data_IF_624191813243
#
_entry.id   IF_624191813243
#
_cell.length_a   1.000
_cell.length_b   1.000
_cell.length_c   1.000
_cell.angle_alpha   90.00
_cell.angle_beta   90.00
_cell.angle_gamma   90.00
#
_symmetry.space_group_name_H-M   'P 1'
#
loop_
_entity.id
_entity.type
_entity.pdbx_description
1 polymer ?
#
# COMPACT_ATOMS: atom_id res chain seq x y z
N UNK A 1 5.08 14.60 22.86
CA UNK A 1 4.29 13.25 23.46
C UNK A 1 4.05 13.05 24.66
N UNK A 2 5.64 13.18 25.69
CA UNK A 2 5.75 12.52 26.64
C UNK A 2 5.07 14.23 27.74
N UNK A 3 5.05 15.10 27.06
CA UNK A 3 4.45 15.75 28.27
C UNK A 3 3.11 16.14 28.26
N UNK A 4 2.38 15.27 26.86
CA UNK A 4 0.97 15.43 26.68
C UNK A 4 0.49 14.21 27.55
N UNK A 5 1.36 13.14 27.67
CA UNK A 5 0.78 12.37 28.14
C UNK A 5 1.24 12.40 29.62
N UNK A 6 1.73 13.00 30.35
CA UNK A 6 1.90 13.53 32.00
C UNK A 6 0.59 14.16 32.00
N UNK A 7 0.28 15.41 31.20
CA UNK A 7 -1.15 16.35 31.83
C UNK A 7 -1.96 15.34 31.22
N UNK A 8 -2.31 14.48 30.74
CA UNK A 8 -3.40 13.68 30.61
C UNK A 8 -3.63 12.28 31.74
N UNK A 9 -2.03 12.59 32.05
CA UNK A 9 -2.30 11.38 33.69
C UNK A 9 -2.44 12.16 34.74
N UNK A 10 -2.17 13.41 35.19
CA UNK A 10 -2.39 13.99 35.59
C UNK A 10 -3.75 14.45 36.01
N UNK A 11 -4.74 15.12 35.19
CA UNK A 11 -5.59 15.94 34.79
C UNK A 11 -6.71 14.97 34.58
N UNK A 12 -6.49 13.21 34.43
CA UNK A 12 -7.79 12.99 33.93
C UNK A 12 -7.49 11.36 34.93
N UNK A 13 -6.41 10.75 35.50
CA UNK A 13 -5.76 10.15 35.89
C UNK A 13 -5.88 8.81 35.74
N UNK A 14 -5.99 8.29 33.98
CA UNK A 14 -5.84 7.66 33.25
C UNK A 14 -4.47 6.29 33.03
N UNK A 15 -4.06 5.61 33.08
CA UNK A 15 -3.12 4.77 32.03
C UNK A 15 -3.10 5.18 30.69
N UNK A 16 -1.86 5.40 30.49
CA UNK A 16 -1.35 5.72 28.51
C UNK A 16 -0.70 4.80 28.61
N UNK A 17 -0.71 4.01 27.46
CA UNK A 17 -0.49 3.45 27.00
C UNK A 17 0.53 3.80 25.82
N UNK A 18 1.76 4.06 25.34
CA UNK A 18 2.35 4.80 23.88
C UNK A 18 2.63 3.41 22.64
N UNK A 19 1.79 3.72 21.79
CA UNK A 19 2.05 2.55 21.04
C UNK A 19 3.11 2.99 19.52
N UNK A 20 3.80 2.44 19.01
CA UNK A 20 4.39 2.94 17.09
C UNK A 20 3.25 3.14 16.96
N UNK A 21 2.98 4.16 15.77
CA UNK A 21 2.06 4.60 14.74
C UNK A 21 2.02 3.25 13.73
N UNK A 22 0.75 2.87 13.59
CA UNK A 22 0.24 2.15 12.35
C UNK A 22 0.64 2.69 10.94
N UNK A 23 1.94 2.03 10.31
CA UNK A 23 2.26 2.36 9.22
C UNK A 23 1.16 1.62 7.39
N UNK A 24 0.86 2.55 6.98
CA UNK A 24 0.18 2.29 5.93
C UNK A 24 0.83 1.70 5.06
N UNK A 25 0.97 0.42 4.94
CA UNK A 25 1.74 -0.16 4.16
C UNK A 25 0.59 -0.26 2.59
N UNK A 26 1.31 -0.76 1.35
CA UNK A 26 0.50 -1.46 0.28
C UNK A 26 1.43 -2.36 -0.53
N UNK A 27 0.57 -3.65 -0.90
CA UNK A 27 0.83 -4.46 -2.07
C UNK A 27 0.55 -3.87 -3.23
N UNK A 28 1.71 -4.40 -3.97
CA UNK A 28 1.40 -4.57 -5.57
C UNK A 28 2.12 -5.51 -6.27
N UNK A 29 2.21 -5.56 -7.57
CA UNK A 29 3.01 -6.54 -8.30
C UNK A 29 3.65 -6.53 -9.14
N UNK A 30 4.85 -7.21 -9.80
CA UNK A 30 6.06 -6.74 -10.54
C UNK A 30 6.04 -7.35 -11.66
N UNK A 31 5.30 -8.57 -11.54
CA UNK A 31 5.03 -9.34 -13.16
C UNK A 31 3.77 -9.46 -13.68
N UNK A 32 4.01 -9.77 -15.03
CA UNK A 32 2.32 -10.98 -15.37
C UNK A 32 2.08 -11.96 -14.87
N UNK A 33 0.96 -12.18 -14.36
CA UNK A 33 0.17 -13.77 -14.16
C UNK A 33 -0.95 -13.85 -14.86
N UNK A 34 -0.83 -15.08 -14.95
CA UNK A 34 -2.28 -15.48 -15.54
C UNK A 34 -2.61 -16.54 -15.18
N UNK A 35 -4.04 -16.71 -14.41
CA UNK A 35 -4.49 -17.55 -13.70
C UNK A 35 -5.79 -18.32 -14.38
N UNK A 36 -6.20 -19.60 -14.03
CA UNK A 36 -7.63 -19.74 -14.07
C UNK A 36 -7.67 -20.45 -12.55
N UNK A 37 -9.04 -19.84 -12.19
CA UNK A 37 -9.85 -20.71 -11.41
C UNK A 37 -11.10 -21.29 -11.97
N UNK A 38 -11.53 -22.45 -11.40
CA UNK A 38 -12.78 -22.53 -11.14
C UNK A 38 -13.41 -23.29 -9.81
N UNK A 39 -14.13 -21.87 -9.66
CA UNK A 39 -15.07 -22.40 -8.32
C UNK A 39 -16.09 -23.17 -8.30
N UNK A 40 -16.11 -24.26 -7.15
CA UNK A 40 -17.24 -25.59 -7.59
C UNK A 40 -17.35 -25.85 -5.97
N UNK A 41 -18.62 -25.73 -6.12
CA UNK A 41 -19.13 -26.25 -4.61
C UNK A 41 -20.53 -27.15 -4.64
N UNK A 42 -20.61 -28.20 -4.63
CA UNK A 42 -21.79 -29.25 -4.53
C UNK A 42 -22.16 -29.54 -3.44
N UNK A 43 -23.01 -28.92 -2.76
CA UNK A 43 -24.02 -29.53 -1.42
C UNK A 43 -25.32 -29.89 -1.54
N UNK A 44 -25.51 -30.63 -2.03
CA UNK A 44 -27.14 -31.49 -1.82
C UNK A 44 -28.12 -30.38 -2.20
N UNK A 45 -28.41 -30.47 -3.77
CA UNK A 45 -29.12 -29.54 -4.42
C UNK A 45 -28.54 -29.28 -5.75
N UNK A 46 -28.90 -27.72 -5.77
CA UNK A 46 -28.47 -26.85 -6.80
C UNK A 46 -26.63 -26.60 -6.34
N UNK A 47 -25.79 -26.98 -6.99
CA UNK A 47 -24.60 -26.58 -7.29
C UNK A 47 -24.10 -25.15 -7.49
N UNK A 48 -22.81 -24.54 -6.98
CA UNK A 48 -22.12 -23.47 -7.16
C UNK A 48 -21.16 -23.26 -8.23
N UNK A 49 -21.15 -22.55 -9.36
CA UNK A 49 -20.39 -22.74 -10.19
C UNK A 49 -19.89 -20.95 -11.05
N UNK A 50 -18.81 -21.29 -10.79
CA UNK A 50 -18.19 -19.65 -11.19
C UNK A 50 -17.08 -19.86 -11.64
N UNK A 51 -16.15 -20.33 -13.10
CA UNK A 51 -15.01 -20.05 -14.23
C UNK A 51 -14.39 -18.86 -14.45
N UNK A 52 -13.22 -18.28 -14.24
CA UNK A 52 -12.77 -17.29 -14.76
C UNK A 52 -11.27 -17.44 -15.30
N UNK A 53 -11.16 -17.02 -16.10
CA UNK A 53 -9.30 -16.96 -16.35
C UNK A 53 -8.82 -15.32 -16.99
N UNK A 54 -8.09 -14.96 -15.77
CA UNK A 54 -7.66 -13.64 -15.74
C UNK A 54 -6.36 -13.73 -15.91
N UNK A 55 -5.73 -12.31 -16.53
CA UNK A 55 -4.46 -12.03 -16.34
C UNK A 55 -4.30 -10.88 -15.46
N UNK A 56 -3.14 -11.00 -14.20
CA UNK A 56 -2.62 -9.89 -13.75
C UNK A 56 -1.49 -9.00 -14.26
N UNK A 57 -1.32 -8.06 -14.22
CA UNK A 57 -0.22 -7.28 -14.31
C UNK A 57 -0.05 -5.81 -14.01
N UNK A 58 1.27 -5.18 -13.69
CA UNK A 58 1.66 -3.73 -12.93
C UNK A 58 0.57 -2.57 -14.28
N UNK A 59 -0.55 -2.27 -13.48
CA UNK A 59 -0.97 -1.18 -14.20
C UNK A 59 0.10 0.39 -14.56
N UNK A 60 0.88 0.42 -13.96
CA UNK A 60 1.65 1.53 -13.69
C UNK A 60 1.42 2.96 -13.27
N UNK A 61 0.35 2.47 -12.15
CA UNK A 61 0.08 3.91 -11.99
C UNK A 61 -0.42 3.22 -10.50
N UNK A 62 0.40 3.56 -9.11
CA UNK A 62 0.24 3.31 -7.85
C UNK A 62 -0.90 4.33 -6.98
N UNK A 63 -1.50 5.49 -7.76
CA UNK A 63 -2.36 5.85 -7.18
C UNK A 63 -3.92 5.33 -7.16
N UNK A 64 -4.05 4.36 -7.89
CA UNK A 64 -5.32 3.93 -8.34
C UNK A 64 -5.51 2.44 -8.23
N UNK A 65 -5.79 1.71 -7.31
CA UNK A 65 -6.12 0.44 -7.13
C UNK A 65 -5.76 -0.78 -7.52
N UNK A 66 -7.00 -0.65 -8.65
CA UNK A 66 -6.93 -1.32 -9.92
C UNK A 66 -7.81 -0.47 -11.36
N UNK A 67 -7.38 -1.76 -12.35
CA UNK A 67 -8.21 -1.40 -13.57
C UNK A 67 -8.60 -2.53 -13.79
N UNK A 68 -9.59 -2.79 -14.41
CA UNK A 68 -10.43 -3.67 -14.79
C UNK A 68 -10.83 -3.60 -16.24
N UNK A 69 -10.48 -4.64 -16.84
CA UNK A 69 -10.73 -4.95 -18.34
C UNK A 69 -11.20 -6.27 -18.48
N UNK A 70 -12.43 -6.17 -19.66
CA UNK A 70 -13.18 -7.19 -20.09
C UNK A 70 -12.49 -7.92 -21.43
N UNK A 71 -12.33 -9.17 -22.15
CA UNK A 71 -11.66 -9.11 -23.04
C UNK A 71 -12.44 -10.56 -23.84
N UNK A 72 -13.55 -10.65 -22.96
CA UNK A 72 -14.14 -12.26 -23.28
C UNK A 72 -14.45 -12.19 -24.72
N UNK A 73 -14.55 -13.35 -25.61
CA UNK A 73 -15.11 -13.41 -26.87
C UNK A 73 -15.63 -14.62 -27.02
N UNK A 74 -16.81 -14.76 -27.72
CA UNK A 74 -17.79 -15.93 -27.76
C UNK A 74 -18.51 -16.01 -26.88
N UNK A 75 -19.16 -15.19 -25.83
CA UNK A 75 -19.62 -15.11 -24.58
C UNK A 75 -19.52 -16.15 -23.38
N UNK A 76 -18.35 -16.96 -23.79
CA UNK A 76 -17.61 -18.18 -22.77
C UNK A 76 -17.68 -17.17 -21.28
N UNK A 77 -18.04 -16.32 -21.13
CA UNK A 77 -18.82 -15.71 -19.25
C UNK A 77 -20.00 -14.51 -20.00
N UNK A 78 -21.06 -14.80 -19.37
CA UNK A 78 -22.39 -13.96 -19.62
C UNK A 78 -21.84 -12.72 -19.22
N UNK A 79 -22.69 -11.49 -19.55
CA UNK A 79 -22.20 -10.41 -19.61
C UNK A 79 -22.47 -9.78 -18.40
N UNK A 80 -23.66 -10.36 -17.52
CA UNK A 80 -24.74 -10.43 -16.60
C UNK A 80 -23.70 -10.69 -15.51
N UNK A 81 -22.40 -11.27 -15.42
CA UNK A 81 -21.80 -11.88 -14.29
C UNK A 81 -20.06 -10.98 -14.00
N UNK A 82 -19.84 -9.80 -15.14
CA UNK A 82 -18.85 -9.10 -15.26
C UNK A 82 -18.91 -7.92 -13.91
N UNK A 83 -20.46 -7.68 -13.80
CA UNK A 83 -20.40 -6.87 -12.24
C UNK A 83 -20.15 -7.77 -10.71
N UNK A 84 -20.19 -9.06 -10.87
CA UNK A 84 -20.00 -9.69 -10.19
C UNK A 84 -18.47 -10.52 -9.73
N UNK A 85 -17.42 -10.37 -11.59
CA UNK A 85 -16.29 -10.46 -10.88
C UNK A 85 -15.71 -8.85 -10.63
N UNK A 86 -15.97 -7.81 -10.93
CA UNK A 86 -15.61 -6.26 -10.44
C UNK A 86 -15.66 -6.72 -9.24
N UNK A 87 -16.77 -6.55 -8.83
CA UNK A 87 -17.38 -6.61 -7.07
C UNK A 87 -16.03 -7.42 -6.44
N UNK A 88 -15.86 -9.23 -6.95
CA UNK A 88 -14.79 -9.89 -6.24
C UNK A 88 -13.38 -9.37 -6.12
N UNK A 89 -13.14 -8.01 -7.49
CA UNK A 89 -11.94 -7.68 -7.33
C UNK A 89 -12.03 -6.48 -6.39
N UNK A 90 -12.82 -5.71 -6.02
CA UNK A 90 -13.03 -4.69 -5.46
C UNK A 90 -12.79 -5.15 -3.69
N UNK A 91 -13.15 -6.15 -3.53
CA UNK A 91 -12.89 -6.65 -1.73
C UNK A 91 -11.92 -7.13 -2.09
N UNK A 92 -11.29 -7.97 -2.68
CA UNK A 92 -10.05 -8.63 -2.75
C UNK A 92 -8.77 -8.03 -2.89
N UNK A 93 -8.72 -6.30 -3.30
CA UNK A 93 -7.48 -5.63 -3.80
C UNK A 93 -7.92 -4.40 -1.61
N UNK A 94 -8.60 -4.58 -1.26
CA UNK A 94 -8.94 -4.32 0.41
C UNK A 94 -7.70 -4.82 1.17
N UNK A 95 -7.54 -5.78 1.12
CA UNK A 95 -6.75 -6.79 1.56
C UNK A 95 -5.79 -7.91 1.03
N UNK A 96 -4.68 -7.27 0.29
CA UNK A 96 -3.94 -8.37 -0.01
C UNK A 96 -3.35 -9.72 0.45
N UNK A 97 -3.03 -10.53 -0.66
CA UNK A 97 -2.54 -12.26 0.02
C UNK A 97 -1.04 -12.52 0.53
N UNK A 98 -0.67 -11.55 0.18
CA UNK A 98 0.90 -11.47 1.41
C UNK A 98 0.90 -10.54 2.50
N UNK A 99 0.24 -9.93 2.93
CA UNK A 99 0.69 -9.29 4.37
C UNK A 99 -0.82 -8.71 4.25
N UNK A 100 -2.03 -9.04 3.72
CA UNK A 100 -3.13 -8.00 4.35
C UNK A 100 -3.26 -6.67 4.23
N UNK A 101 -2.41 -6.05 3.39
CA UNK A 101 -2.31 -4.73 3.40
C UNK A 101 -3.07 -4.69 1.47
N UNK A 102 -3.45 -3.29 1.75
CA UNK A 102 -4.38 -2.74 0.56
C UNK A 102 -3.40 -3.36 -0.64
N UNK A 103 -4.11 -3.78 -1.83
CA UNK A 103 -3.60 -3.83 -3.27
C UNK A 103 -3.38 -2.72 -4.44
N UNK A 104 -2.37 -2.04 -4.65
CA UNK A 104 -2.53 -0.45 -5.55
C UNK A 104 -1.85 -1.14 -6.97
N UNK A 105 -2.14 -0.66 -7.70
CA UNK A 105 -1.49 -0.60 -9.01
C UNK A 105 -1.36 -1.85 -10.16
N UNK A 106 -2.61 -2.11 -9.95
CA UNK A 106 -2.88 -3.54 -10.90
C UNK A 106 -3.37 -3.27 -12.20
N UNK A 107 -3.33 -4.16 -13.16
CA UNK A 107 -4.09 -4.53 -13.81
C UNK A 107 -5.35 -5.83 -14.15
N UNK A 108 -5.75 -5.42 -14.33
CA UNK A 108 -7.07 -7.34 -13.94
C UNK A 108 -7.65 -7.13 -15.31
N UNK A 109 -7.64 -8.46 -16.53
CA UNK A 109 -8.37 -8.74 -17.19
C UNK A 109 -9.05 -9.93 -17.06
N UNK A 110 -9.82 -9.98 -17.73
CA UNK A 110 -11.18 -11.07 -17.40
C UNK A 110 -10.88 -11.41 -18.97
N UNK A 111 -10.60 -12.55 -19.48
CA UNK A 111 -10.53 -12.94 -21.15
C UNK A 111 -11.23 -14.14 -21.32
N UNK A 112 -11.19 -15.15 -20.40
CA UNK A 112 -11.47 -16.53 -20.86
C UNK A 112 -12.71 -16.72 -19.65
N UNK A 113 -13.23 -17.63 -19.68
CA UNK A 113 -14.01 -18.67 -18.61
C UNK A 113 -15.13 -19.33 -18.78
N UNK A 114 -15.97 -20.26 -18.20
CA UNK A 114 -17.21 -20.99 -18.52
C UNK A 114 -18.31 -20.87 -17.55
N UNK A 115 -19.29 -21.07 -18.27
CA UNK A 115 -20.51 -21.31 -17.30
C UNK A 115 -21.09 -21.93 -17.51
N UNK A 116 -22.27 -23.08 -16.08
CA UNK A 116 -22.87 -23.74 -16.28
C UNK A 116 -24.53 -23.29 -15.97
N UNK A 117 -25.57 -23.08 -16.95
CA UNK A 117 -27.03 -23.14 -17.41
C UNK A 117 -27.37 -22.98 -15.80
N UNK A 118 -26.67 -23.84 -15.08
CA UNK A 118 -27.94 -24.16 -13.79
C UNK A 118 -27.34 -23.82 -12.67
N UNK A 119 -25.87 -23.54 -12.40
CA UNK A 119 -25.04 -23.80 -10.94
C UNK A 119 -24.80 -22.68 -11.34
N UNK A 120 -24.64 -21.62 -12.23
CA UNK A 120 -23.54 -20.56 -12.32
C UNK A 120 -24.51 -19.37 -11.71
N UNK A 121 -23.82 -19.03 -10.96
CA UNK A 121 -24.39 -17.12 -9.75
C UNK A 121 -23.36 -16.47 -9.81
N UNK A 122 -23.80 -14.91 -9.43
CA UNK A 122 -22.89 -13.85 -9.20
C UNK A 122 -22.17 -14.30 -8.36
N UNK A 123 -22.25 -15.05 -7.00
CA UNK A 123 -21.80 -15.05 -5.83
C UNK A 123 -20.78 -16.28 -6.31
N UNK A 124 -21.11 -17.55 -7.31
CA UNK A 124 -19.65 -18.07 -7.82
C UNK A 124 -18.86 -17.48 -8.54
N UNK A 125 -18.87 -16.54 -9.40
CA UNK A 125 -18.19 -15.80 -10.06
C UNK A 125 -17.41 -14.79 -9.70
N UNK A 126 -18.13 -14.24 -8.38
CA UNK A 126 -17.48 -13.54 -7.15
C UNK A 126 -16.26 -14.19 -6.39
N UNK A 127 -16.63 -15.49 -6.19
CA UNK A 127 -15.79 -16.20 -5.32
C UNK A 127 -14.48 -17.14 -5.81
N UNK A 128 -15.20 -17.43 -7.54
CA UNK A 128 -13.91 -17.81 -8.20
C UNK A 128 -12.68 -16.44 -8.43
N UNK A 129 -13.52 -15.15 -8.53
CA UNK A 129 -12.55 -14.14 -8.82
C UNK A 129 -11.55 -13.80 -7.61
N UNK A 130 -12.07 -13.88 -6.52
CA UNK A 130 -11.08 -13.99 -5.31
C UNK A 130 -10.19 -14.56 -5.35
N UNK A 131 -10.56 -15.97 -5.86
CA UNK A 131 -9.53 -17.15 -5.05
C UNK A 131 -8.58 -16.87 -6.76
N UNK A 132 -8.78 -16.60 -7.99
CA UNK A 132 -8.07 -16.10 -8.90
C UNK A 132 -7.13 -15.35 -8.30
N UNK A 133 -7.83 -14.11 -8.24
CA UNK A 133 -6.85 -12.83 -7.66
C UNK A 133 -5.48 -13.38 -6.41
N UNK A 134 -5.95 -13.49 -5.13
CA UNK A 134 -5.05 -14.74 -4.30
C UNK A 134 -3.85 -15.54 -5.11
N UNK A 135 -4.72 -16.39 -6.10
CA UNK A 135 -3.58 -17.06 -6.25
C UNK A 135 -2.78 -16.32 -7.92
N UNK A 136 -3.34 -14.72 -8.54
CA UNK A 136 -2.28 -14.69 -9.45
C UNK A 136 -1.46 -13.21 -8.85
N UNK A 137 -2.19 -13.10 -7.45
CA UNK A 137 -0.85 -11.95 -6.76
C UNK A 137 0.17 -12.89 -6.97
N UNK A 138 0.21 -13.56 -5.66
CA UNK A 138 1.27 -14.16 -5.13
C UNK A 138 2.10 -14.97 -6.50
N UNK A 139 1.51 -15.41 -7.47
CA UNK A 139 2.35 -16.14 -8.67
C UNK A 139 2.78 -14.28 -9.40
N UNK A 140 2.26 -13.31 -9.07
CA UNK A 140 3.28 -12.27 -9.74
C UNK A 140 4.03 -11.63 -9.17
N UNK A 141 4.87 -11.99 -8.37
CA UNK A 141 5.87 -11.68 -8.04
C UNK A 141 5.45 -10.36 -6.73
N UNK A 142 4.44 -10.29 -5.79
CA UNK A 142 4.13 -9.36 -4.81
C UNK A 142 5.40 -9.00 -3.83
N UNK A 143 5.12 -7.48 -3.77
CA UNK A 143 5.94 -6.69 -2.59
C UNK A 143 5.45 -5.72 -2.33
N UNK A 144 5.83 -5.33 -0.78
CA UNK A 144 5.16 -4.15 -0.17
C UNK A 144 5.80 -2.91 -0.21
N UNK A 145 5.07 -1.88 -0.62
CA UNK A 145 5.10 -0.50 -0.64
C UNK A 145 5.35 0.05 0.98
N UNK A 146 6.46 0.68 1.28
CA UNK A 146 6.36 1.93 2.32
C UNK A 146 5.78 3.10 1.86
N UNK A 147 5.13 4.24 2.86
CA UNK A 147 5.22 5.18 2.14
C UNK A 147 6.22 5.98 2.94
N UNK A 148 6.83 7.05 2.06
CA UNK A 148 7.65 7.47 1.88
C UNK A 148 6.97 9.14 2.02
N UNK A 149 8.30 9.85 3.06
CA UNK A 149 7.95 11.14 3.11
C UNK A 149 8.98 12.03 2.64
N UNK A 150 8.37 13.23 2.09
CA UNK A 150 9.24 14.15 1.60
C UNK A 150 9.38 15.29 2.89
N UNK A 151 10.96 15.50 3.78
CA UNK A 151 10.53 16.04 4.86
C UNK A 151 12.02 17.39 4.28
N UNK A 152 11.69 18.62 5.20
CA UNK A 152 12.70 19.37 5.05
C UNK A 152 13.16 19.83 6.53
N UNK A 153 14.57 19.99 6.65
CA UNK A 153 15.06 20.24 7.58
C UNK A 153 15.99 21.27 7.81
N UNK A 154 15.86 22.32 8.58
CA UNK A 154 16.87 23.92 8.83
C UNK A 154 17.72 23.70 9.76
N UNK A 155 19.02 23.41 9.68
CA UNK A 155 19.72 23.40 10.87
C UNK A 155 21.29 24.33 10.40
N UNK A 156 22.09 24.90 11.33
CA UNK A 156 23.02 25.49 11.46
C UNK A 156 24.10 25.05 10.12
N UNK A 157 24.69 25.46 9.32
CA UNK A 157 25.67 25.12 8.41
C UNK A 157 26.84 23.93 8.73
N UNK A 158 26.85 24.20 9.87
CA UNK A 158 28.14 23.00 11.00
C UNK A 158 27.48 21.78 11.42
N UNK A 159 26.55 21.27 11.33
CA UNK A 159 25.57 20.64 11.51
C UNK A 159 24.95 19.85 9.87
N UNK A 160 25.05 20.42 8.45
CA UNK A 160 24.68 19.89 7.70
C UNK A 160 25.44 18.54 7.47
N UNK A 161 26.61 18.14 7.66
CA UNK A 161 27.31 16.79 7.53
C UNK A 161 26.85 15.78 8.61
N UNK A 162 26.53 15.90 9.39
CA UNK A 162 25.98 15.13 10.47
C UNK A 162 24.66 14.48 10.20
N UNK A 163 23.57 15.61 10.12
CA UNK A 163 22.64 15.53 9.66
C UNK A 163 22.25 14.56 8.49
N UNK A 164 23.31 14.86 7.40
CA UNK A 164 23.11 13.96 6.29
C UNK A 164 23.21 12.79 6.10
N UNK A 165 24.41 12.63 7.16
CA UNK A 165 24.62 10.89 7.68
C UNK A 165 23.77 10.63 8.83
N UNK A 166 22.79 10.88 9.13
CA UNK A 166 21.59 10.33 10.00
C UNK A 166 20.54 9.82 9.03
N UNK A 167 20.74 10.73 8.20
CA UNK A 167 19.71 10.77 7.20
C UNK A 167 19.78 9.47 6.51
N UNK A 168 20.72 9.56 5.62
CA UNK A 168 21.34 7.98 4.82
C UNK A 168 21.21 7.15 5.72
N UNK A 169 21.98 6.99 7.16
CA UNK A 169 21.37 5.65 8.50
C UNK A 169 19.74 5.17 8.35
N UNK A 170 19.35 6.33 8.22
CA UNK A 170 17.67 5.89 8.02
C UNK A 170 17.20 5.58 7.20
N UNK A 171 17.69 5.02 5.75
CA UNK A 171 17.63 5.19 4.56
C UNK A 171 16.90 6.24 3.61
N UNK A 172 17.18 6.95 3.95
CA UNK A 172 16.84 8.53 3.43
C UNK A 172 17.29 8.97 2.31
N UNK A 173 16.91 9.58 1.40
CA UNK A 173 17.32 9.96 0.00
C UNK A 173 17.64 11.79 -0.43
N UNK A 174 18.89 12.13 0.27
CA UNK A 174 19.19 13.50 0.04
C UNK A 174 18.48 14.43 -1.22
N UNK A 175 17.69 14.92 -1.88
CA UNK A 175 17.53 15.32 -2.91
C UNK A 175 18.03 16.75 -3.39
N UNK A 176 18.28 17.39 -2.35
CA UNK A 176 18.69 18.89 -2.57
C UNK A 176 18.89 19.39 -1.24
N UNK A 177 20.14 20.25 -1.21
CA UNK A 177 20.53 21.44 -0.16
C UNK A 177 20.33 23.14 -0.21
N UNK A 178 19.66 23.41 0.49
CA UNK A 178 19.30 24.77 -0.27
C UNK A 178 19.63 25.93 1.00
N UNK A 179 20.17 26.92 0.52
CA UNK A 179 20.75 28.42 2.01
C UNK A 179 19.34 28.79 1.86
N UNK A 180 19.38 28.56 3.71
CA UNK A 180 17.84 29.66 3.88
C UNK A 180 18.09 30.54 4.48
N UNK A 181 18.42 30.37 6.01
CA UNK A 181 18.74 32.35 6.12
C UNK A 181 20.49 31.82 6.41
N UNK A 182 20.78 33.71 7.02
CA UNK A 182 22.55 33.54 6.94
C UNK A 182 23.05 32.67 7.77
N UNK A 183 24.29 31.77 7.55
CA UNK A 183 24.52 30.33 8.14
C UNK A 183 23.66 29.42 8.90
N UNK A 184 22.58 29.55 8.17
CA UNK A 184 21.66 27.85 7.90
C UNK A 184 21.29 27.16 6.60
N UNK A 185 21.21 25.79 6.59
CA UNK A 185 21.22 25.23 5.26
C UNK A 185 20.35 24.51 5.70
N UNK A 186 18.95 24.16 4.24
CA UNK A 186 17.87 23.44 4.27
C UNK A 186 18.16 22.13 3.21
N UNK A 187 17.83 21.16 3.95
CA UNK A 187 18.01 19.49 3.52
C UNK A 187 16.62 19.38 3.05
N UNK A 188 16.32 18.94 1.81
CA UNK A 188 15.44 18.10 1.49
C UNK A 188 15.74 16.85 1.25
N UNK A 189 14.98 15.73 2.02
CA UNK A 189 15.05 14.32 1.75
C UNK A 189 14.02 13.69 1.61
N UNK A 190 13.78 12.45 1.17
CA UNK A 190 12.76 11.55 1.14
C UNK A 190 13.08 10.22 1.86
N UNK A 191 12.33 10.04 3.17
CA UNK A 191 13.22 8.91 4.28
C UNK A 191 11.55 8.20 4.72
N UNK A 192 11.96 7.00 4.48
CA UNK A 192 10.72 6.14 4.29
C UNK A 192 9.98 6.64 5.98
N UNK A 193 8.75 6.17 6.21
CA UNK A 193 7.75 6.68 7.16
C UNK A 193 8.07 6.50 8.80
N UNK A 194 8.45 4.96 8.58
CA UNK A 194 9.54 3.96 9.71
C UNK A 194 10.15 4.51 10.44
N UNK A 195 11.26 5.15 9.72
CA UNK A 195 12.17 5.65 10.23
C UNK A 195 12.17 7.20 10.89
N UNK A 196 11.51 7.69 10.71
CA UNK A 196 10.94 9.12 10.62
C UNK A 196 10.48 9.03 12.33
N UNK A 197 10.49 7.59 13.06
CA UNK A 197 10.10 7.73 14.57
C UNK A 197 11.02 7.47 15.45
N UNK A 198 10.61 8.95 16.41
CA UNK A 198 11.65 9.38 17.08
C UNK A 198 13.15 10.44 17.04
N UNK A 199 12.84 10.27 15.19
CA UNK A 199 14.09 11.29 14.44
C UNK A 199 14.04 12.51 15.01
N UNK A 200 12.37 13.72 15.62
CA UNK A 200 12.81 14.46 16.08
C UNK A 200 13.78 14.86 17.43
N UNK A 201 13.78 13.74 18.07
CA UNK A 201 14.67 13.79 19.37
C UNK A 201 15.78 13.21 19.18
N UNK A 202 16.52 12.82 18.58
CA UNK A 202 17.71 11.97 18.07
C UNK A 202 17.83 13.20 16.99
N UNK A 203 17.03 14.61 15.91
CA UNK A 203 17.43 15.98 15.68
C UNK A 203 18.42 17.12 16.78
N UNK A 204 17.26 17.08 17.81
CA UNK A 204 17.53 17.88 18.73
C UNK A 204 18.65 17.76 19.60
N UNK A 205 19.17 16.33 19.59
CA UNK A 205 20.61 15.76 20.74
C UNK A 205 21.30 16.45 19.45
N UNK A 206 21.93 15.92 17.85
CA UNK A 206 22.57 16.28 17.28
C UNK A 206 22.61 17.91 16.91
N UNK A 207 21.95 18.55 17.24
CA UNK A 207 21.85 20.09 17.26
C UNK A 207 22.03 21.21 17.86
N UNK A 208 21.97 20.42 19.43
CA UNK A 208 22.18 21.36 20.76
C UNK A 208 20.54 21.75 20.68
N UNK A 209 19.41 21.52 20.15
CA UNK A 209 18.47 22.39 19.93
C UNK A 209 17.99 23.08 18.87
N UNK A 210 18.92 23.36 17.99
CA UNK A 210 19.09 24.79 16.92
C UNK A 210 18.23 23.88 15.87
N UNK A 211 17.29 23.78 15.19
CA UNK A 211 16.32 23.67 14.50
C UNK A 211 15.28 23.91 14.21
N UNK A 212 14.60 24.28 13.21
CA UNK A 212 13.60 23.99 12.77
C UNK A 212 13.16 23.22 11.48
N UNK A 213 11.76 22.49 11.45
CA UNK A 213 11.29 21.47 10.94
C UNK A 213 9.81 21.44 11.00
N UNK A 214 9.56 21.71 9.57
CA UNK A 214 7.99 21.71 9.16
C UNK A 214 7.57 20.56 9.05
N UNK A 215 6.52 20.26 9.32
CA UNK A 215 5.40 19.43 9.34
C UNK A 215 5.63 18.31 7.93
N UNK A 216 6.00 16.63 7.72
CA UNK A 216 5.94 16.55 6.87
C UNK A 216 4.81 16.44 5.77
N UNK A 217 4.53 16.86 4.70
CA UNK A 217 3.45 16.87 3.83
C UNK A 217 3.32 14.99 3.27
N UNK A 218 1.80 14.93 2.74
CA UNK A 218 1.30 13.79 2.31
C UNK A 218 1.99 12.54 2.39
N UNK A 219 2.26 11.33 2.47
CA UNK A 219 3.26 10.59 2.04
C UNK A 219 3.34 10.00 0.63
N UNK A 220 4.01 10.08 0.14
CA UNK A 220 4.39 9.25 -1.53
C UNK A 220 4.87 8.18 -1.14
N UNK A 221 4.40 6.90 -2.32
CA UNK A 221 4.18 5.86 -2.17
C UNK A 221 5.35 6.10 -2.61
N UNK A 222 6.58 4.81 -2.52
CA UNK A 222 7.93 4.49 -3.02
C UNK A 222 8.03 3.05 -3.16
N UNK A 223 8.53 2.80 -4.07
CA UNK A 223 9.10 1.13 -4.68
C UNK A 223 9.99 0.88 -3.95
#
# INVERSE_FOLDING_TARGET
LEVVVSKLRERYKVEIELSRPKIAFRETIRKKADVEYKYKKQSGGHGQYGHVKMTFEPSGDLEEPYVFEQQVVGGAVPKNYFPAVEKGLQESVLKGPMAAYPVVGIKAVLYDGSYHPVDSSEMAFKMATIQAFKKGIMEASPVLLEPIATMKVVVPDKYTGDVMGDLNKRRGRVLGMNPADTGKTEIVADVPYMELYGYMTDLRSMTCLLYTSPSPRDPKTSR
#
